data_IF_185264795044
#
_entry.id   IF_185264795044
#
_cell.length_a   1.000
_cell.length_b   1.000
_cell.length_c   1.000
_cell.angle_alpha   90.00
_cell.angle_beta   90.00
_cell.angle_gamma   90.00
#
_symmetry.space_group_name_H-M   'P 1'
#
loop_
_entity.id
_entity.type
_entity.pdbx_description
1 polymer ?
#
# COMPACT_ATOMS: atom_id res chain seq x y z
N UNK A 1 5.49 14.42 -43.96
CA UNK A 1 5.06 15.91 -43.11
C UNK A 1 5.16 15.72 -41.48
N UNK A 2 6.35 15.91 -40.90
CA UNK A 2 6.17 15.86 -39.42
C UNK A 2 5.52 16.82 -38.75
N UNK A 3 4.35 16.05 -38.50
CA UNK A 3 3.47 17.42 -37.24
C UNK A 3 4.39 17.58 -36.21
N UNK A 4 5.21 18.56 -36.05
CA UNK A 4 6.13 19.79 -34.95
C UNK A 4 4.57 19.62 -33.89
N UNK A 5 4.48 19.29 -33.08
CA UNK A 5 3.24 19.37 -31.99
C UNK A 5 4.22 20.79 -31.66
N UNK A 6 4.00 21.64 -31.50
CA UNK A 6 4.26 22.80 -30.44
C UNK A 6 4.11 22.47 -28.89
N UNK A 7 5.02 22.35 -28.25
CA UNK A 7 4.45 22.11 -26.58
C UNK A 7 4.11 23.50 -26.43
N UNK A 8 3.01 23.60 -26.22
CA UNK A 8 2.11 24.93 -25.56
C UNK A 8 2.79 24.91 -24.23
N UNK A 9 3.54 25.98 -23.55
CA UNK A 9 4.02 25.96 -22.20
C UNK A 9 2.99 26.07 -21.52
N UNK A 10 2.03 25.06 -20.96
CA UNK A 10 1.12 25.29 -19.93
C UNK A 10 0.88 25.73 -18.72
N UNK A 11 1.07 27.07 -18.55
CA UNK A 11 0.58 27.40 -17.15
C UNK A 11 0.04 26.83 -16.07
N UNK A 12 0.27 26.09 -15.39
CA UNK A 12 -0.39 25.44 -14.44
C UNK A 12 -1.16 26.20 -13.07
N UNK A 13 -0.06 27.48 -12.76
CA UNK A 13 -0.56 28.02 -11.63
C UNK A 13 -2.35 29.30 -11.93
N UNK A 14 -2.43 29.02 -13.39
CA UNK A 14 -3.68 29.40 -13.46
C UNK A 14 -4.93 28.54 -13.45
N UNK A 15 -4.45 26.87 -13.26
CA UNK A 15 -5.60 26.15 -13.80
C UNK A 15 -6.16 25.85 -12.40
N UNK A 16 -7.48 25.76 -12.16
CA UNK A 16 -8.52 24.98 -11.33
C UNK A 16 -8.00 23.76 -10.68
N UNK A 17 -8.42 23.45 -9.47
CA UNK A 17 -7.89 22.75 -8.60
C UNK A 17 -8.08 21.33 -9.29
N UNK A 18 -9.50 21.43 -9.61
CA UNK A 18 -9.85 20.46 -10.57
C UNK A 18 -8.85 19.78 -11.52
N UNK A 19 -8.78 20.92 -12.48
CA UNK A 19 -7.94 20.74 -13.37
C UNK A 19 -6.56 20.01 -13.76
N UNK A 20 -5.84 20.78 -12.45
CA UNK A 20 -4.97 20.13 -12.05
C UNK A 20 -4.84 18.54 -11.64
N UNK A 21 -5.63 18.23 -10.94
CA UNK A 21 -6.18 16.71 -10.90
C UNK A 21 -6.30 15.60 -12.30
N UNK A 22 -6.83 16.17 -12.57
CA UNK A 22 -6.99 15.97 -14.19
C UNK A 22 -5.45 15.62 -14.81
N UNK A 23 -4.79 16.68 -15.14
CA UNK A 23 -3.43 16.62 -15.35
C UNK A 23 -2.70 15.28 -14.60
N UNK A 24 -2.52 15.43 -13.21
CA UNK A 24 -2.26 14.52 -12.32
C UNK A 24 -2.50 13.33 -12.45
N UNK A 25 -3.65 12.89 -13.19
CA UNK A 25 -4.24 11.90 -13.19
C UNK A 25 -3.50 10.92 -15.22
N UNK A 26 -3.54 11.58 -15.55
CA UNK A 26 -2.62 11.89 -16.91
C UNK A 26 -1.01 11.15 -16.46
N UNK A 27 -0.44 10.89 -14.92
CA UNK A 27 1.26 10.57 -15.14
C UNK A 27 2.03 9.58 -16.10
N UNK A 28 1.04 8.86 -15.97
CA UNK A 28 2.03 7.24 -17.04
C UNK A 28 1.81 8.02 -18.53
N UNK A 29 1.33 9.00 -19.09
CA UNK A 29 1.45 9.35 -20.71
C UNK A 29 1.91 10.32 -20.70
N UNK A 30 1.74 11.70 -19.62
CA UNK A 30 2.30 12.92 -20.03
C UNK A 30 3.36 13.35 -18.25
N UNK A 31 4.65 12.69 -17.83
CA UNK A 31 5.08 12.75 -16.21
C UNK A 31 5.33 13.82 -16.03
N UNK A 32 6.07 14.62 -17.37
CA UNK A 32 6.50 16.16 -16.71
C UNK A 32 5.40 17.13 -16.35
N UNK A 33 3.89 16.88 -17.41
CA UNK A 33 3.35 17.98 -17.42
C UNK A 33 2.31 17.51 -15.66
N UNK A 34 2.34 16.14 -15.78
CA UNK A 34 1.50 15.72 -14.12
C UNK A 34 2.47 15.88 -12.79
N UNK A 35 3.92 16.10 -13.25
CA UNK A 35 4.35 16.51 -12.35
C UNK A 35 4.42 18.10 -12.09
N UNK A 36 4.18 18.86 -12.85
CA UNK A 36 4.08 20.42 -12.78
C UNK A 36 2.79 20.89 -12.04
N UNK A 37 1.87 20.14 -12.53
CA UNK A 37 0.73 20.13 -12.22
C UNK A 37 0.51 19.81 -10.51
N UNK A 38 1.10 18.32 -10.16
CA UNK A 38 1.44 17.92 -8.72
C UNK A 38 1.83 19.28 -7.99
N UNK A 39 2.71 19.71 -8.26
CA UNK A 39 3.76 20.76 -7.44
C UNK A 39 2.95 21.90 -7.46
N UNK A 40 2.43 22.60 -8.37
CA UNK A 40 1.23 23.56 -7.99
C UNK A 40 -0.25 22.74 -7.16
N UNK A 41 -0.43 21.82 -7.33
CA UNK A 41 -1.50 21.06 -6.34
C UNK A 41 -0.69 21.61 -5.15
N UNK A 42 0.17 21.03 -4.83
CA UNK A 42 1.02 20.46 -3.17
C UNK A 42 0.81 22.05 -2.91
N UNK A 43 1.64 23.14 -4.00
CA UNK A 43 1.76 24.16 -2.91
C UNK A 43 0.46 25.02 -2.38
N UNK A 44 -0.34 24.71 -3.51
CA UNK A 44 -1.97 25.37 -2.84
C UNK A 44 -2.85 24.79 -1.40
N UNK A 45 -2.29 23.39 -1.64
CA UNK A 45 -3.06 23.13 -0.05
C UNK A 45 -2.46 22.78 0.79
N UNK A 46 -0.86 23.11 0.65
CA UNK A 46 -0.04 21.87 1.81
C UNK A 46 -0.06 22.89 3.16
N UNK A 47 -0.62 24.06 3.22
CA UNK A 47 -0.62 24.92 4.20
C UNK A 47 -1.76 24.38 4.98
N UNK A 48 -2.96 23.62 4.48
CA UNK A 48 -4.35 23.56 5.33
C UNK A 48 -4.24 21.83 5.45
N UNK A 49 -3.50 21.00 4.47
CA UNK A 49 -3.55 19.50 4.64
C UNK A 49 -2.51 19.41 6.11
N UNK A 50 -0.97 20.37 6.43
CA UNK A 50 -0.53 20.40 7.70
C UNK A 50 -1.32 20.81 8.68
N UNK A 51 -1.60 21.51 8.60
CA UNK A 51 -2.58 22.13 10.05
C UNK A 51 -3.71 21.42 10.20
N UNK A 52 -4.16 20.75 8.96
CA UNK A 52 -4.77 19.60 9.80
C UNK A 52 -4.62 18.07 10.43
N UNK A 53 -3.37 17.89 9.70
CA UNK A 53 -2.76 16.83 10.14
C UNK A 53 -2.05 17.14 11.28
N UNK A 54 -1.79 18.06 11.75
CA UNK A 54 -1.45 18.85 13.36
C UNK A 54 -2.48 18.52 14.24
N UNK A 55 -3.32 19.66 13.45
CA UNK A 55 -5.03 19.33 14.52
C UNK A 55 -4.87 17.92 14.90
N UNK A 56 -5.16 17.01 14.05
CA UNK A 56 -5.56 15.38 14.24
C UNK A 56 -3.97 14.68 14.50
N UNK A 57 -3.01 14.58 14.73
CA UNK A 57 -2.17 14.46 15.26
C UNK A 57 -1.78 14.63 16.70
N UNK A 58 -2.31 15.59 17.29
CA UNK A 58 -2.04 16.76 18.63
C UNK A 58 -3.19 16.10 19.55
N UNK A 59 -4.65 15.53 18.67
CA UNK A 59 -6.16 15.00 19.16
C UNK A 59 -5.59 13.66 19.74
N UNK A 60 -4.67 13.11 18.89
CA UNK A 60 -4.40 11.59 19.03
C UNK A 60 -3.43 11.60 19.71
N UNK A 61 -2.02 11.84 20.49
CA UNK A 61 -1.28 12.43 20.95
C UNK A 61 -0.26 11.92 20.37
N UNK A 62 0.16 12.57 18.75
CA UNK A 62 1.34 11.94 17.96
C UNK A 62 1.77 13.59 18.04
N UNK A 63 2.81 13.71 17.74
CA UNK A 63 4.04 15.12 17.56
C UNK A 63 3.82 15.83 16.01
N UNK A 64 4.46 16.67 16.20
CA UNK A 64 3.97 17.66 14.77
C UNK A 64 5.16 16.68 13.88
N UNK A 65 6.14 16.13 14.05
CA UNK A 65 6.80 15.42 13.15
C UNK A 65 6.07 14.51 12.49
N UNK A 66 5.19 13.52 13.29
CA UNK A 66 4.45 12.49 12.37
C UNK A 66 3.30 13.32 11.86
N UNK A 67 2.95 14.01 12.14
CA UNK A 67 2.20 15.35 11.37
C UNK A 67 2.32 15.57 9.91
N UNK A 68 3.53 15.67 10.22
CA UNK A 68 4.07 16.60 8.59
C UNK A 68 4.35 14.78 8.29
N UNK A 69 4.67 13.94 8.22
CA UNK A 69 4.71 12.85 7.91
C UNK A 69 3.36 12.27 7.20
N UNK A 70 1.98 12.49 8.13
CA UNK A 70 0.99 12.37 7.38
C UNK A 70 0.83 12.66 6.36
N UNK A 71 1.39 14.27 6.59
CA UNK A 71 0.37 15.18 5.43
C UNK A 71 1.67 14.99 4.01
N UNK A 72 2.58 14.33 4.37
CA UNK A 72 3.72 14.09 2.82
C UNK A 72 3.43 12.67 2.17
N UNK A 73 2.63 12.05 3.05
CA UNK A 73 1.88 10.33 2.97
C UNK A 73 0.14 10.80 2.21
N UNK A 74 -0.37 12.04 2.48
CA UNK A 74 -1.37 12.61 2.06
C UNK A 74 -1.25 12.50 0.80
N UNK A 75 -0.22 13.67 0.20
CA UNK A 75 0.30 14.10 -1.19
C UNK A 75 0.90 12.82 -2.22
N UNK A 76 1.62 11.85 -1.10
CA UNK A 76 1.88 10.57 -2.16
C UNK A 76 0.62 9.78 -2.29
N UNK A 77 0.25 10.21 -1.77
CA UNK A 77 -1.82 9.29 -1.90
C UNK A 77 -2.10 9.69 -3.15
N UNK A 78 -2.68 10.83 -3.39
CA UNK A 78 -3.34 11.79 -4.54
C UNK A 78 -2.27 11.46 -5.66
N UNK A 79 -1.12 11.76 -5.64
CA UNK A 79 -0.14 11.54 -6.69
C UNK A 79 -0.23 9.58 -6.80
N UNK A 80 -0.25 8.90 -6.39
CA UNK A 80 -0.93 7.23 -6.25
C UNK A 80 -2.15 7.30 -6.79
N UNK A 81 -3.15 7.76 -6.30
CA UNK A 81 -4.44 7.57 -6.67
C UNK A 81 -5.52 8.82 -6.77
N UNK A 82 -5.09 9.92 -7.78
CA UNK A 82 -6.14 11.15 -8.43
C UNK A 82 -7.58 10.35 -8.32
N UNK A 83 -8.22 9.78 -7.67
CA UNK A 83 -9.86 9.61 -7.04
C UNK A 83 -10.39 10.25 -6.50
N UNK A 84 -10.54 11.90 -6.94
CA UNK A 84 -11.33 13.07 -6.19
C UNK A 84 -12.05 12.90 -7.62
N UNK A 85 -13.33 13.11 -6.91
CA UNK A 85 -14.60 13.36 -8.11
C UNK A 85 -15.87 14.29 -7.34
N UNK A 86 -15.65 15.39 -8.46
CA UNK A 86 -16.43 16.61 -7.81
C UNK A 86 -18.10 16.24 -8.23
N UNK A 87 -18.31 15.31 -8.78
CA UNK A 87 -19.88 15.11 -8.82
C UNK A 87 -20.07 14.42 -7.49
N UNK A 88 -19.56 13.59 -6.51
CA UNK A 88 -19.72 13.42 -5.27
C UNK A 88 -19.98 13.83 -4.36
N UNK A 89 -19.53 15.46 -4.37
CA UNK A 89 -19.32 16.61 -3.46
C UNK A 89 -20.75 17.34 -3.68
N UNK A 90 -21.50 17.70 -2.63
CA UNK A 90 -22.34 18.33 -2.64
C UNK A 90 -21.92 20.30 -2.52
N UNK A 91 -20.47 20.33 -2.24
CA UNK A 91 -20.07 21.90 -2.15
C UNK A 91 -20.02 22.23 -3.25
N UNK A 92 -20.38 23.45 -3.55
CA UNK A 92 -20.09 24.14 -5.08
C UNK A 92 -18.50 24.54 -5.42
N UNK A 93 -17.94 25.32 -4.32
CA UNK A 93 -16.53 25.64 -4.57
C UNK A 93 -15.92 24.44 -4.21
N UNK A 94 -14.97 24.52 -5.65
CA UNK A 94 -14.55 23.03 -5.41
C UNK A 94 -12.94 23.22 -4.69
N UNK A 95 -12.44 24.13 -4.57
CA UNK A 95 -11.07 24.30 -3.45
C UNK A 95 -11.43 23.61 -2.32
N UNK A 96 -12.87 23.89 -1.47
CA UNK A 96 -13.21 23.56 -0.59
C UNK A 96 -13.79 22.31 -0.71
N UNK A 97 -14.09 21.56 -1.88
CA UNK A 97 -14.63 20.41 -1.78
C UNK A 97 -13.06 19.32 -2.09
N UNK A 98 -12.38 20.03 -2.41
CA UNK A 98 -10.82 19.13 -2.55
C UNK A 98 -10.51 19.15 -1.08
N UNK A 99 -10.51 19.94 -0.30
CA UNK A 99 -10.02 20.21 0.62
C UNK A 99 -10.60 19.06 1.98
N UNK A 100 -12.02 18.93 2.36
CA UNK A 100 -12.65 17.97 2.32
C UNK A 100 -12.08 16.80 1.86
N UNK A 101 -12.17 16.73 0.74
CA UNK A 101 -11.41 15.09 0.36
C UNK A 101 -10.04 15.06 0.80
N UNK A 102 -9.16 15.99 1.35
CA UNK A 102 -7.50 15.84 1.72
C UNK A 102 -7.85 15.66 3.05
N UNK A 103 -8.69 16.47 3.81
CA UNK A 103 -8.88 15.84 4.91
C UNK A 103 -9.64 14.25 5.85
N UNK A 104 -10.54 14.04 4.76
CA UNK A 104 -10.86 12.33 5.13
C UNK A 104 -9.16 11.99 4.30
N UNK A 105 -9.00 12.28 3.73
CA UNK A 105 -6.94 11.44 3.46
C UNK A 105 -6.26 11.53 4.54
N UNK A 106 -6.44 12.58 5.21
CA UNK A 106 -5.29 13.07 6.59
C UNK A 106 -5.60 12.09 7.49
N UNK A 107 -6.91 12.59 7.56
CA UNK A 107 -7.80 11.49 8.64
C UNK A 107 -7.45 9.22 8.47
N UNK A 108 -7.31 8.92 7.20
CA UNK A 108 -7.15 7.72 6.82
C UNK A 108 -5.61 7.69 7.55
N UNK A 109 -5.01 8.34 6.52
CA UNK A 109 -3.45 8.26 6.98
C UNK A 109 -2.77 8.27 7.97
N UNK A 110 -3.51 8.98 8.97
CA UNK A 110 -3.26 8.74 10.91
C UNK A 110 -3.79 7.49 11.43
N UNK A 111 -5.03 6.89 11.05
CA UNK A 111 -5.50 5.76 11.42
C UNK A 111 -4.58 4.77 11.27
N UNK A 112 -4.58 4.70 9.78
CA UNK A 112 -2.95 3.88 9.45
C UNK A 112 -1.82 3.66 10.36
N UNK A 113 -1.26 4.98 10.13
CA UNK A 113 -0.63 5.25 11.19
C UNK A 113 -0.30 4.61 12.48
N UNK A 114 -1.13 5.12 13.01
CA UNK A 114 -1.93 4.15 14.60
C UNK A 114 -1.87 2.62 14.73
N UNK A 115 -1.85 2.22 13.60
CA UNK A 115 -2.10 0.45 13.46
C UNK A 115 -1.01 -0.30 12.91
N UNK A 116 0.11 0.62 12.03
CA UNK A 116 1.26 -0.19 11.82
C UNK A 116 2.45 0.54 11.79
N UNK A 117 2.28 1.63 12.90
CA UNK A 117 3.47 2.61 12.67
C UNK A 117 4.03 3.03 11.72
N UNK A 118 3.25 3.54 10.45
CA UNK A 118 3.49 4.10 9.24
C UNK A 118 2.16 4.49 8.64
N UNK A 119 2.26 5.76 7.96
CA UNK A 119 1.55 5.87 7.14
C UNK A 119 1.98 5.45 5.49
N UNK A 120 3.09 5.13 4.95
CA UNK A 120 3.74 5.09 3.70
C UNK A 120 2.79 3.63 3.19
N UNK A 121 2.58 4.20 1.99
CA UNK A 121 2.26 2.65 1.40
C UNK A 121 4.07 2.49 0.78
N UNK A 122 3.58 0.54 0.73
CA UNK A 122 5.31 0.25 0.02
C UNK A 122 4.88 0.58 -1.42
N UNK A 123 5.64 0.78 -1.84
CA UNK A 123 5.60 0.86 -3.40
C UNK A 123 5.34 -0.75 -4.36
N UNK A 124 4.91 -0.28 -5.58
CA UNK A 124 4.69 -2.06 -6.25
C UNK A 124 5.72 -2.97 -6.54
N UNK A 125 6.97 -2.22 -5.96
CA UNK A 125 8.54 -2.92 -6.20
C UNK A 125 8.42 -4.23 -5.29
N UNK A 126 8.16 -2.86 -4.30
CA UNK A 126 8.60 -3.57 -3.02
C UNK A 126 7.77 -5.34 -2.60
N UNK A 127 6.60 -4.90 -3.23
CA UNK A 127 5.77 -6.36 -3.22
C UNK A 127 6.10 -7.40 -3.65
N UNK A 128 7.11 -8.13 -3.02
CA UNK A 128 7.31 -9.45 -3.65
C UNK A 128 6.47 -10.53 -3.79
N UNK A 129 6.42 -11.60 -4.37
CA UNK A 129 5.97 -12.99 -4.26
C UNK A 129 7.60 -14.01 -2.91
N UNK A 130 6.38 -14.43 -1.92
CA UNK A 130 7.72 -15.24 -0.78
C UNK A 130 7.71 -16.41 -1.48
N UNK A 131 9.08 -16.96 -1.73
CA UNK A 131 9.32 -18.05 -1.89
C UNK A 131 9.77 -19.36 -0.99
N UNK A 132 10.40 -18.53 -0.13
CA UNK A 132 11.37 -19.04 0.58
C UNK A 132 10.88 -18.58 2.46
N UNK A 133 11.33 -19.24 3.46
CA UNK A 133 11.07 -18.83 4.81
C UNK A 133 12.28 -17.57 5.01
N UNK A 134 13.36 -17.25 3.97
CA UNK A 134 13.91 -16.30 4.30
C UNK A 134 13.75 -15.19 3.55
N UNK A 135 13.09 -15.61 2.33
CA UNK A 135 12.15 -14.05 2.24
C UNK A 135 11.15 -13.54 3.04
N UNK A 136 10.40 -14.81 3.93
CA UNK A 136 9.59 -14.24 5.03
C UNK A 136 10.07 -13.56 5.70
N UNK A 137 11.43 -14.18 6.08
CA UNK A 137 11.57 -13.38 7.65
C UNK A 137 11.91 -12.37 7.35
N UNK A 138 12.85 -11.85 5.88
CA UNK A 138 13.62 -10.36 5.21
C UNK A 138 11.78 -9.47 5.34
N UNK A 139 11.19 -10.29 5.00
CA UNK A 139 9.28 -9.32 4.81
C UNK A 139 9.22 -9.10 6.32
N UNK A 140 9.27 -9.46 7.56
CA UNK A 140 8.42 -9.71 8.10
C UNK A 140 9.33 -8.41 9.12
N UNK A 141 10.74 -9.08 9.58
CA UNK A 141 11.35 -7.98 10.79
C UNK A 141 12.77 -7.20 10.02
N UNK A 142 12.90 -7.11 9.17
CA UNK A 142 13.63 -6.28 7.95
C UNK A 142 15.03 -6.35 8.05
N UNK A 143 16.05 -5.70 8.64
CA UNK A 143 17.51 -6.34 8.66
C UNK A 143 17.70 -6.07 10.10
N UNK A 144 17.02 -6.60 11.46
CA UNK A 144 17.19 -6.54 12.46
C UNK A 144 17.44 -8.20 13.31
N UNK A 145 18.55 -8.36 13.41
CA UNK A 145 19.69 -9.76 14.05
C UNK A 145 18.76 -10.61 14.79
N UNK A 146 18.88 -9.78 15.80
CA UNK A 146 18.10 -10.99 16.99
C UNK A 146 16.61 -11.01 16.53
N UNK A 147 15.85 -10.23 15.96
CA UNK A 147 14.63 -10.86 15.65
C UNK A 147 14.79 -11.67 14.60
N UNK A 148 15.47 -11.69 13.36
CA UNK A 148 15.94 -12.53 12.69
C UNK A 148 15.90 -13.98 13.27
N UNK A 149 16.46 -14.04 14.01
CA UNK A 149 17.39 -15.42 14.74
C UNK A 149 15.97 -15.75 15.39
N UNK A 150 15.50 -15.14 16.32
CA UNK A 150 14.03 -15.85 16.80
C UNK A 150 12.95 -16.22 16.26
N UNK A 151 12.55 -15.67 14.52
CA UNK A 151 11.97 -15.75 13.71
C UNK A 151 12.28 -16.75 13.26
N UNK A 152 13.57 -17.20 12.94
CA UNK A 152 13.72 -18.60 12.34
C UNK A 152 13.57 -20.01 12.91
N UNK A 153 14.25 -19.92 14.31
CA UNK A 153 13.84 -20.68 14.98
C UNK A 153 12.24 -21.15 15.39
N UNK A 154 11.21 -20.17 15.24
CA UNK A 154 10.02 -20.69 15.56
C UNK A 154 9.54 -21.08 13.91
N UNK A 155 10.10 -20.72 12.95
CA UNK A 155 9.60 -21.49 11.71
C UNK A 155 10.13 -22.47 11.18
N UNK A 156 11.52 -23.26 12.04
CA UNK A 156 12.44 -24.44 11.62
C UNK A 156 10.55 -25.62 11.45
N UNK A 157 9.89 -25.56 13.02
CA UNK A 157 8.76 -26.37 12.74
C UNK A 157 7.73 -26.32 11.61
N UNK A 158 7.75 -24.84 11.23
CA UNK A 158 6.54 -24.63 9.75
C UNK A 158 7.46 -25.61 8.61
N UNK A 159 8.76 -25.42 8.53
CA UNK A 159 9.72 -25.95 7.48
C UNK A 159 9.57 -27.46 6.96
N UNK A 160 9.75 -28.04 8.41
CA UNK A 160 8.98 -29.50 8.38
C UNK A 160 7.73 -30.10 8.73
N UNK A 161 6.99 -29.28 8.37
CA UNK A 161 5.73 -29.43 8.35
C UNK A 161 5.22 -28.68 6.40
N UNK A 162 6.36 -27.85 6.09
CA UNK A 162 6.04 -27.74 4.66
C UNK A 162 6.54 -29.19 3.68
N UNK A 163 7.47 -29.99 4.40
CA UNK A 163 8.11 -30.95 3.76
C UNK A 163 6.89 -31.84 2.39
N UNK A 164 5.45 -32.16 2.79
CA UNK A 164 4.94 -32.56 2.54
C UNK A 164 3.79 -31.82 1.58
N UNK A 165 4.22 -30.39 1.53
CA UNK A 165 3.13 -29.59 0.26
C UNK A 165 4.14 -29.47 -1.27
N UNK A 166 3.35 -29.30 -2.15
CA UNK A 166 4.40 -29.01 -3.15
C UNK A 166 4.42 -27.23 -3.71
N UNK A 167 5.31 -27.24 -4.29
CA UNK A 167 6.03 -25.91 -4.26
C UNK A 167 4.76 -24.83 -4.91
N UNK A 168 3.84 -24.95 -5.39
CA UNK A 168 2.37 -24.24 -5.58
C UNK A 168 2.01 -23.77 -4.05
N UNK A 169 1.74 -24.79 -3.38
CA UNK A 169 1.25 -24.51 -1.98
C UNK A 169 1.98 -23.96 -1.12
N UNK A 170 3.52 -24.42 -1.06
CA UNK A 170 4.38 -23.56 -0.50
C UNK A 170 4.40 -22.31 -0.43
N UNK A 171 4.75 -21.96 -1.90
CA UNK A 171 4.46 -20.06 -2.57
C UNK A 171 3.05 -19.69 -1.72
N UNK A 172 2.39 -20.47 -1.93
CA UNK A 172 1.56 -19.63 -1.88
C UNK A 172 0.90 -19.29 -0.27
N UNK A 173 0.87 -20.22 0.38
CA UNK A 173 1.05 -19.94 1.63
C UNK A 173 2.58 -19.04 2.48
N UNK A 174 3.34 -18.91 2.43
CA UNK A 174 4.22 -18.04 2.74
C UNK A 174 4.29 -16.89 1.81
N UNK A 175 3.65 -16.83 0.98
CA UNK A 175 3.15 -15.51 0.32
C UNK A 175 1.61 -14.72 1.52
N UNK A 176 1.09 -15.79 1.44
CA UNK A 176 -0.38 -14.87 2.35
C UNK A 176 0.11 -14.60 3.53
N UNK A 177 1.33 -15.73 4.49
CA UNK A 177 1.66 -15.37 5.70
C UNK A 177 2.33 -13.75 5.86
N UNK A 178 2.74 -13.52 4.52
CA UNK A 178 3.73 -12.36 4.89
C UNK A 178 2.59 -11.08 4.50
N UNK A 179 1.89 -11.22 3.74
CA UNK A 179 0.96 -9.91 3.81
C UNK A 179 -0.55 -10.40 4.39
N UNK A 180 -0.74 -10.95 4.77
CA UNK A 180 -2.53 -10.99 5.13
C UNK A 180 -2.30 -10.54 6.59
N UNK A 181 -3.18 -9.60 6.80
CA UNK A 181 -3.07 -9.39 8.32
C UNK A 181 -4.47 -9.50 8.62
N UNK A 182 -4.80 -9.56 9.80
CA UNK A 182 -6.25 -9.99 10.90
C UNK A 182 -7.32 -10.73 9.49
N UNK A 183 -7.25 -11.84 9.00
CA UNK A 183 -7.97 -12.17 8.01
C UNK A 183 -8.40 -11.31 6.80
N UNK A 184 -7.73 -10.02 6.44
CA UNK A 184 -7.74 -9.29 5.65
C UNK A 184 -6.89 -10.52 4.44
N UNK A 185 -7.59 -10.19 3.08
CA UNK A 185 -6.81 -10.47 1.92
C UNK A 185 -5.52 -10.21 1.78
N UNK A 186 -4.43 -10.81 1.19
CA UNK A 186 -2.83 -10.08 0.44
C UNK A 186 -3.66 -9.03 -0.44
N UNK A 187 -2.79 -8.06 -0.65
CA UNK A 187 -2.98 -6.78 -1.68
C UNK A 187 -3.04 -7.42 -3.15
N UNK A 188 -3.57 -6.61 -3.62
CA UNK A 188 -4.52 -6.93 -5.07
C UNK A 188 -3.23 -7.16 -6.04
N UNK A 189 -2.02 -6.53 -6.03
CA UNK A 189 -0.82 -6.46 -6.75
C UNK A 189 -0.09 -7.57 -6.54
N UNK A 190 -0.05 -8.15 -5.27
CA UNK A 190 0.67 -9.56 -4.95
C UNK A 190 -0.20 -10.65 -5.27
N UNK A 191 -1.64 -10.49 -5.33
CA UNK A 191 -2.76 -11.13 -5.91
C UNK A 191 -2.43 -11.64 -7.28
N UNK A 192 -2.91 -10.90 -8.02
CA UNK A 192 -2.11 -10.92 -9.64
C UNK A 192 -1.06 -11.59 -9.70
N UNK A 193 0.51 -10.58 -8.94
CA UNK A 193 2.13 -11.48 -9.53
C UNK A 193 1.80 -12.94 -9.38
N UNK A 194 1.26 -13.62 -8.41
CA UNK A 194 0.80 -14.92 -7.63
C UNK A 194 -0.10 -15.30 -8.72
N UNK A 195 -0.99 -15.28 -9.05
CA UNK A 195 -1.62 -16.04 -10.25
C UNK A 195 -0.68 -16.36 -11.68
N UNK A 196 0.01 -15.18 -12.13
CA UNK A 196 0.64 -15.30 -13.03
C UNK A 196 1.69 -15.92 -12.95
N UNK A 197 2.67 -15.46 -11.77
CA UNK A 197 3.75 -16.47 -11.61
C UNK A 197 3.79 -18.00 -11.53
N UNK A 198 2.32 -18.68 -10.62
CA UNK A 198 1.80 -20.02 -11.06
C UNK A 198 0.98 -20.74 -11.88
N UNK A 199 0.76 -19.30 -12.95
CA UNK A 199 -0.33 -19.72 -13.79
C UNK A 199 -1.70 -20.42 -13.37
N UNK A 200 -2.40 -19.77 -12.50
CA UNK A 200 -3.28 -20.55 -11.62
C UNK A 200 -4.77 -19.40 -11.94
N UNK A 201 -5.96 -19.42 -11.56
CA UNK A 201 -6.50 -18.65 -11.63
C UNK A 201 -6.69 -18.79 -10.50
N UNK A 202 -7.80 -17.68 -9.87
CA UNK A 202 -8.12 -17.58 -8.33
C UNK A 202 -8.44 -18.61 -7.73
N UNK A 203 -9.47 -19.07 -8.05
CA UNK A 203 -10.36 -20.16 -7.45
C UNK A 203 -8.71 -21.26 -7.09
N UNK A 204 -8.39 -21.25 -7.66
CA UNK A 204 -7.19 -22.77 -7.44
C UNK A 204 -5.98 -21.93 -6.48
N UNK A 205 -5.98 -20.76 -6.12
CA UNK A 205 -5.07 -20.50 -5.27
C UNK A 205 -5.76 -20.03 -3.78
N UNK A 206 -6.99 -19.89 -3.93
CA UNK A 206 -7.96 -19.98 -2.71
C UNK A 206 -7.77 -21.79 -2.10
N UNK A 207 -7.81 -22.49 -2.89
CA UNK A 207 -7.84 -24.17 -2.40
C UNK A 207 -6.27 -24.49 -2.34
N UNK A 208 -4.98 -24.23 -2.98
CA UNK A 208 -3.89 -24.15 -2.38
C UNK A 208 -3.94 -23.63 -1.20
N UNK A 209 -4.37 -22.57 -1.19
CA UNK A 209 -3.60 -21.72 0.54
C UNK A 209 -4.56 -22.80 1.29
N UNK A 210 -5.95 -22.84 1.16
CA UNK A 210 -6.36 -23.65 1.91
C UNK A 210 -6.20 -25.26 2.59
N UNK A 211 -5.74 -25.93 1.19
CA UNK A 211 -4.78 -26.73 1.33
C UNK A 211 -3.60 -27.17 2.51
N UNK A 212 -2.95 -26.22 1.99
CA UNK A 212 -1.53 -25.46 2.59
C UNK A 212 -1.78 -25.45 4.40
N UNK A 213 -2.74 -24.54 3.96
CA UNK A 213 -3.19 -23.79 5.98
C UNK A 213 -3.64 -25.37 6.23
N UNK A 214 -4.30 -26.21 6.22
CA UNK A 214 -5.13 -27.20 6.68
C UNK A 214 -3.72 -28.64 7.11
N UNK A 215 -2.96 -28.32 6.19
CA UNK A 215 -2.00 -29.73 6.21
C UNK A 215 -0.49 -28.80 6.93
N UNK A 216 -0.50 -27.99 7.51
CA UNK A 216 0.27 -27.28 8.67
C UNK A 216 -0.55 -26.91 9.65
N UNK A 217 -1.34 -26.59 10.16
CA UNK A 217 -2.50 -26.60 11.08
C UNK A 217 -2.74 -28.04 11.24
N UNK A 218 -2.70 -29.49 10.52
CA UNK A 218 -2.96 -30.93 11.13
C UNK A 218 -1.50 -31.25 11.61
N UNK A 219 -0.53 -30.67 11.08
CA UNK A 219 1.01 -31.02 11.61
C UNK A 219 1.54 -30.57 12.86
N UNK A 220 0.92 -29.28 12.87
CA UNK A 220 0.96 -28.75 14.34
C UNK A 220 0.28 -29.20 15.41
N UNK A 221 -0.66 -29.44 15.25
CA UNK A 221 -1.87 -30.00 16.01
C UNK A 221 -1.18 -31.52 16.26
N UNK A 222 -0.96 -32.47 15.67
CA UNK A 222 -0.45 -33.69 16.29
C UNK A 222 0.83 -33.54 16.98
N UNK A 223 1.36 -32.28 16.88
CA UNK A 223 2.46 -32.34 17.88
C UNK A 223 2.46 -31.89 19.13
N UNK A 224 0.98 -31.18 18.93
CA UNK A 224 0.64 -30.98 20.55
C UNK A 224 -0.37 -31.79 21.07
N UNK A 225 -0.91 -32.72 20.19
CA UNK A 225 -1.84 -33.84 21.17
C UNK A 225 -0.88 -35.13 21.67
N UNK A 226 0.32 -34.94 21.21
CA UNK A 226 1.47 -36.45 21.63
C UNK A 226 1.88 -35.30 23.03
N UNK A 227 1.19 -34.86 23.67
CA UNK A 227 2.12 -34.45 24.93
C UNK A 227 1.01 -34.68 26.35
#
# INVERSE_FOLDING_TARGET
>A
MKIELKQEDIDFDVLTSDELIEYISFKNEFPSEAEKAFIVFCNRFQQDVIKTAEIYSNKYGHSEVIALDIANCTFAKVWKYHSFDKSKSKIKDIDKAIKIWLHAIVFNELMKYGVKDTCSEPEEDDLSIVENLDDLVSLTVGEDSEKRKDLKIRLEIIERAMLGLSEKHKIIYLTYKAYENNGKNIPRIVGKKLREKLNLVQSSIQVYKKEATDHINNYLNSLNGNR
#
